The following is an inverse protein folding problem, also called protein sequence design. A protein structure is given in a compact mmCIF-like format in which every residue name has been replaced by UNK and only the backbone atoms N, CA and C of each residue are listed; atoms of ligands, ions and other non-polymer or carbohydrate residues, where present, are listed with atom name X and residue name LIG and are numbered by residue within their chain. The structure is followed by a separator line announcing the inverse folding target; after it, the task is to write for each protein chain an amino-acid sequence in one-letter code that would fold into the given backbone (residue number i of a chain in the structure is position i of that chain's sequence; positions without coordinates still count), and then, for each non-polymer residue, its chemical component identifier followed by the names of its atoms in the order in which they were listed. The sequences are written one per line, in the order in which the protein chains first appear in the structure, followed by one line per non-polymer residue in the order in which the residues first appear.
data_IF_923299971477
#
_entry.id   IF_923299971477
#
_cell.length_a   1.000
_cell.length_b   1.000
_cell.length_c   1.000
_cell.angle_alpha   90.00
_cell.angle_beta   90.00
_cell.angle_gamma   90.00
#
_symmetry.space_group_name_H-M   'P 1'
#
loop_
_entity.id
_entity.type
_entity.pdbx_description
1 polymer ?
#
# COMPACT_ATOMS: atom_id res chain seq x y z
N UNK A 1 26.41 -3.92 -7.19
CA UNK A 1 25.28 -4.94 -6.34
C UNK A 1 23.79 -3.97 -7.17
N UNK A 2 23.28 -4.55 -7.69
CA UNK A 2 22.18 -4.03 -9.12
C UNK A 2 21.16 -3.05 -8.86
N UNK A 3 21.20 -2.14 -9.64
CA UNK A 3 20.66 -0.88 -9.80
C UNK A 3 19.27 -0.96 -10.59
N UNK A 4 18.80 -2.27 -10.61
CA UNK A 4 18.18 -2.30 -12.01
C UNK A 4 16.66 -3.46 -11.90
N UNK A 5 15.63 -2.88 -10.62
CA UNK A 5 14.53 -2.90 -11.00
C UNK A 5 13.70 -1.96 -9.99
N UNK A 6 14.16 -0.67 -10.02
CA UNK A 6 13.32 0.78 -9.40
C UNK A 6 12.50 1.25 -10.23
N UNK A 7 11.87 0.61 -11.37
CA UNK A 7 11.17 1.07 -12.50
C UNK A 7 9.77 -0.49 -12.94
N UNK A 8 8.69 0.05 -12.53
CA UNK A 8 7.79 -0.93 -13.62
C UNK A 8 7.20 -0.65 -14.77
N UNK A 9 6.31 -1.55 -15.58
CA UNK A 9 5.32 -1.00 -16.37
C UNK A 9 4.16 -1.10 -15.82
N UNK A 10 3.72 0.34 -15.97
CA UNK A 10 1.68 0.86 -15.49
C UNK A 10 1.03 -0.47 -16.03
N UNK A 11 0.87 -0.96 -17.47
CA UNK A 11 0.17 -2.62 -17.64
C UNK A 11 0.32 -3.66 -16.63
N UNK A 12 1.49 -3.87 -16.46
CA UNK A 12 2.06 -5.07 -15.31
C UNK A 12 1.54 -5.05 -14.00
N UNK A 13 1.94 -3.99 -13.50
CA UNK A 13 0.82 -3.46 -12.20
C UNK A 13 -0.67 -3.75 -12.11
N UNK A 14 -0.67 -2.98 -13.47
CA UNK A 14 -2.57 -2.92 -13.60
C UNK A 14 -3.33 -4.65 -13.37
N UNK A 15 -2.20 -5.22 -14.78
CA UNK A 15 -2.89 -6.65 -14.54
C UNK A 15 -2.50 -7.50 -13.65
N UNK A 16 -1.66 -7.33 -12.69
CA UNK A 16 -1.29 -7.93 -11.68
C UNK A 16 -2.62 -7.50 -10.01
N UNK A 17 -3.03 -6.68 -10.25
CA UNK A 17 -4.13 -5.87 -9.11
C UNK A 17 -5.54 -6.64 -9.82
N UNK A 18 -5.39 -7.14 -11.49
CA UNK A 18 -6.90 -6.87 -11.94
C UNK A 18 -7.63 -5.75 -12.21
N UNK A 19 -7.14 -4.94 -12.25
CA UNK A 19 -7.79 -3.20 -13.24
C UNK A 19 -7.03 -2.38 -14.11
N UNK A 20 -6.76 -3.79 -14.93
CA UNK A 20 -6.00 -2.57 -16.25
C UNK A 20 -7.21 -1.76 -17.20
N UNK A 21 -8.34 -2.25 -16.78
CA UNK A 21 -9.44 -0.77 -17.06
C UNK A 21 -8.74 0.40 -16.43
N UNK A 22 -8.55 0.53 -15.58
CA UNK A 22 -8.01 1.65 -14.85
C UNK A 22 -6.49 2.21 -15.84
N UNK A 23 -5.92 1.88 -17.36
CA UNK A 23 -5.26 2.32 -17.97
C UNK A 23 -5.33 3.99 -18.11
N UNK A 24 -6.17 3.60 -18.95
CA UNK A 24 -6.38 4.94 -19.99
C UNK A 24 -6.17 6.04 -19.09
N UNK A 25 -7.16 5.84 -17.90
CA UNK A 25 -7.15 7.12 -16.87
C UNK A 25 -6.43 7.36 -15.86
N UNK A 26 -5.33 6.58 -15.61
CA UNK A 26 -4.00 6.75 -15.02
C UNK A 26 -2.78 7.47 -15.96
N UNK A 27 -2.98 6.65 -17.32
CA UNK A 27 -2.29 7.98 -18.05
C UNK A 27 -2.68 9.22 -17.97
N UNK A 28 -3.69 9.35 -18.06
CA UNK A 28 -4.12 11.01 -18.52
C UNK A 28 -4.40 11.76 -16.92
N UNK A 29 -3.92 11.32 -15.99
CA UNK A 29 -3.41 12.16 -14.81
C UNK A 29 -2.10 12.34 -14.65
N UNK A 30 -1.27 11.35 -15.31
CA UNK A 30 -0.03 11.75 -15.79
C UNK A 30 0.47 12.71 -16.24
N UNK A 31 -0.21 13.40 -17.07
CA UNK A 31 0.16 14.49 -17.82
C UNK A 31 0.77 15.39 -16.93
N UNK A 32 0.28 15.60 -15.68
CA UNK A 32 0.45 16.72 -14.79
C UNK A 32 1.16 16.07 -13.83
N UNK A 33 2.23 15.17 -13.44
CA UNK A 33 2.79 14.53 -12.65
C UNK A 33 3.66 15.38 -11.84
N UNK A 34 4.22 16.17 -12.64
CA UNK A 34 5.00 17.17 -11.66
C UNK A 34 4.17 18.10 -11.10
N UNK A 35 2.94 18.44 -11.37
CA UNK A 35 1.96 18.94 -9.76
C UNK A 35 1.39 17.89 -8.74
N UNK A 36 0.69 16.97 -9.77
CA UNK A 36 -0.30 16.38 -9.32
C UNK A 36 0.23 14.40 -9.96
N UNK A 37 1.32 13.92 -8.78
CA UNK A 37 1.71 12.65 -9.44
C UNK A 37 0.53 11.50 -8.58
N UNK A 38 -0.32 10.64 -9.62
CA UNK A 38 -0.99 9.77 -8.84
C UNK A 38 0.07 8.82 -8.31
N UNK A 39 -0.23 8.40 -7.12
CA UNK A 39 0.46 7.53 -6.02
C UNK A 39 -0.38 5.90 -6.89
N UNK A 40 0.03 5.02 -7.01
CA UNK A 40 -0.04 3.77 -7.39
C UNK A 40 0.00 3.21 -6.74
N UNK A 41 -0.79 1.99 -6.16
CA UNK A 41 -0.15 0.88 -5.24
C UNK A 41 0.10 -0.75 -6.37
N UNK A 42 1.01 -1.39 -6.72
CA UNK A 42 0.77 -2.70 -6.83
C UNK A 42 0.76 -3.49 -5.73
N UNK A 43 -0.34 -4.49 -5.24
CA UNK A 43 -0.23 -5.16 -4.28
C UNK A 43 0.21 -6.00 -4.32
N UNK A 44 1.11 -6.73 -3.05
CA UNK A 44 2.02 -8.01 -2.86
C UNK A 44 1.17 -8.25 -1.59
N UNK A 45 1.47 -10.11 -1.82
CA UNK A 45 0.98 -10.41 -0.30
C UNK A 45 -0.02 -10.58 0.45
N UNK A 46 -1.32 -9.53 0.03
CA UNK A 46 -1.87 -8.99 0.99
C UNK A 46 -2.93 -10.46 1.47
N UNK A 47 -2.78 -11.04 0.96
CA UNK A 47 -3.65 -12.69 1.13
C UNK A 47 -2.80 -13.26 2.69
N UNK A 48 -1.57 -13.62 2.44
CA UNK A 48 -0.36 -13.54 3.63
C UNK A 48 -0.53 -12.59 4.42
N UNK A 49 -0.49 -11.47 4.49
CA UNK A 49 -0.95 -10.56 5.56
C UNK A 49 -2.31 -10.39 6.62
N UNK A 50 -3.41 -10.83 5.79
CA UNK A 50 -4.44 -11.20 5.75
C UNK A 50 -4.16 -12.29 7.38
N UNK A 51 -3.99 -13.11 6.63
CA UNK A 51 -4.32 -14.42 7.31
C UNK A 51 -3.11 -14.18 8.86
N UNK A 52 -1.54 -13.37 8.86
CA UNK A 52 -0.83 -13.22 9.57
C UNK A 52 -1.86 -12.35 10.98
N UNK A 53 -2.68 -11.19 10.19
CA UNK A 53 -3.83 -10.56 11.50
C UNK A 53 -5.06 -11.95 11.55
N UNK A 54 -5.24 -12.54 11.32
CA UNK A 54 -6.45 -13.68 11.74
C UNK A 54 -5.08 -14.27 13.34
N UNK A 55 -4.16 -14.71 12.28
CA UNK A 55 -3.34 -15.71 13.52
C UNK A 55 -3.07 -14.98 14.65
N UNK A 56 -2.61 -13.30 14.38
CA UNK A 56 -2.16 -12.38 15.80
C UNK A 56 -3.24 -12.25 16.58
N UNK A 57 -4.79 -12.24 15.86
CA UNK A 57 -6.24 -12.27 16.37
C UNK A 57 -6.14 -13.13 17.82
N UNK A 58 -6.05 -14.70 16.98
CA UNK A 58 -6.27 -15.80 17.50
C UNK A 58 -5.69 -15.62 19.28
N UNK A 59 -4.05 -15.70 18.73
CA UNK A 59 -2.89 -15.61 19.32
C UNK A 59 -3.18 -15.04 20.96
N UNK A 60 -4.11 -13.27 20.54
CA UNK A 60 -4.70 -12.74 21.58
C UNK A 60 -5.17 -13.20 22.55
N UNK A 61 -6.28 -13.55 21.91
CA UNK A 61 -7.49 -14.11 22.54
C UNK A 61 -7.48 -15.44 23.36
N UNK A 62 -6.24 -16.16 22.98
CA UNK A 62 -5.87 -17.62 24.00
C UNK A 62 -5.54 -17.32 25.10
N UNK A 63 -5.28 -18.26 25.95
CA UNK A 63 -5.12 -18.42 27.10
C UNK A 63 -3.79 -17.76 27.65
N UNK A 64 -3.59 -16.63 28.63
CA UNK A 64 -1.85 -15.96 28.72
C UNK A 64 -1.61 -15.11 27.56
N UNK A 65 -2.59 -15.53 26.24
CA UNK A 65 -2.10 -14.36 25.06
C UNK A 65 -1.96 -12.46 25.59
N UNK A 66 -1.25 -11.73 25.00
CA UNK A 66 -1.37 -10.58 24.77
C UNK A 66 -1.88 -9.77 24.18
N UNK A 67 -2.86 -9.11 24.55
CA UNK A 67 -3.96 -7.78 23.42
C UNK A 67 -3.15 -7.64 22.43
N UNK A 68 -3.70 -7.04 21.74
CA UNK A 68 -3.20 -6.52 20.57
C UNK A 68 -3.19 -5.33 20.80
N UNK A 69 -2.26 -3.96 20.29
CA UNK A 69 -2.91 -3.11 20.65
C UNK A 69 -3.59 -2.50 19.36
N UNK A 70 -4.17 -1.25 19.55
CA UNK A 70 -5.32 -0.52 19.07
C UNK A 70 -4.89 -0.71 17.24
N UNK A 71 -5.68 -1.30 16.68
CA UNK A 71 -5.06 -1.26 14.87
C UNK A 71 -5.62 -0.20 14.31
N UNK A 72 -4.27 0.65 13.38
CA UNK A 72 -4.72 1.41 12.65
C UNK A 72 -5.65 1.68 11.68
N UNK A 73 -6.27 0.72 11.14
CA UNK A 73 -6.83 1.10 9.68
C UNK A 73 -8.75 0.61 10.18
N UNK A 74 -8.46 0.29 11.12
CA UNK A 74 -10.08 0.29 11.74
C UNK A 74 -11.33 -0.79 10.74
N UNK A 75 -9.83 -1.91 11.05
CA UNK A 75 -10.70 -3.14 10.20
C UNK A 75 -11.41 -3.78 10.66
N UNK A 76 -12.43 -4.42 10.41
CA UNK A 76 -13.28 -5.36 10.61
C UNK A 76 -12.91 -6.70 11.01
N UNK A 77 -14.08 -7.40 11.93
CA UNK A 77 -13.65 -8.70 12.48
C UNK A 77 -13.36 -10.11 11.49
N UNK A 78 -13.76 -9.72 10.23
CA UNK A 78 -13.59 -10.69 9.41
C UNK A 78 -12.99 -9.86 8.34
N UNK A 79 -11.77 -9.89 7.78
CA UNK A 79 -10.98 -8.97 6.57
C UNK A 79 -11.22 -9.77 5.47
N UNK A 80 -11.02 -9.02 4.23
CA UNK A 80 -11.12 -9.58 3.30
C UNK A 80 -10.09 -8.65 1.99
N UNK A 81 -10.01 -9.56 1.14
CA UNK A 81 -8.27 -8.44 0.83
C UNK A 81 -9.29 -6.97 0.43
N UNK A 82 -10.28 -7.28 -0.40
CA UNK A 82 -10.83 -5.90 -0.76
C UNK A 82 -10.83 -4.95 0.11
N UNK A 83 -11.92 -5.01 1.33
CA UNK A 83 -11.75 -4.11 2.46
C UNK A 83 -10.44 -3.81 3.03
N UNK A 84 -9.61 -4.67 3.25
CA UNK A 84 -8.47 -4.40 3.60
C UNK A 84 -6.94 -3.65 2.69
N UNK A 85 -7.40 -3.16 1.38
CA UNK A 85 -6.97 -2.26 0.34
C UNK A 85 -7.60 -0.99 0.43
N UNK A 86 -8.82 -1.23 0.05
CA UNK A 86 -9.76 0.00 0.65
C UNK A 86 -9.21 0.42 2.32
N UNK A 87 -9.58 0.03 2.96
CA UNK A 87 -9.00 1.01 4.37
C UNK A 87 -7.31 1.19 4.54
N UNK A 88 -6.48 1.02 3.71
CA UNK A 88 -5.19 1.33 3.47
C UNK A 88 -5.06 2.07 2.85
N UNK A 89 -5.89 2.70 1.50
CA UNK A 89 -6.60 4.06 0.54
C UNK A 89 -6.92 4.49 1.76
N UNK A 90 -7.54 4.25 2.08
CA UNK A 90 -9.03 5.64 3.32
C UNK A 90 -7.77 5.93 4.09
N UNK A 91 -6.78 5.12 4.64
CA UNK A 91 -5.58 6.28 5.88
C UNK A 91 -4.99 6.56 5.46
N UNK A 92 -4.09 6.36 3.69
CA UNK A 92 -3.40 7.23 3.18
C UNK A 92 -3.81 8.29 2.67
N UNK A 93 -5.38 8.47 2.26
CA UNK A 93 -6.07 9.76 1.85
C UNK A 93 -6.29 10.48 2.69
N UNK A 94 -5.67 12.09 1.80
CA UNK A 94 -6.00 13.15 2.77
C UNK A 94 -7.32 13.69 2.49
N UNK A 95 -7.42 14.55 3.77
CA UNK A 95 -8.80 15.11 3.48
C UNK A 95 -8.69 16.19 1.84
N UNK A 96 -9.79 16.50 1.12
CA UNK A 96 -9.59 17.41 -0.14
C UNK A 96 -8.98 16.47 -0.98
N UNK A 97 -8.46 15.43 -1.12
CA UNK A 97 -7.70 14.47 -2.28
C UNK A 97 -8.80 13.78 -3.11
N UNK A 98 -8.89 14.12 -4.54
CA UNK A 98 -9.72 13.79 -5.30
C UNK A 98 -9.89 12.08 -5.17
N UNK A 99 -10.95 11.43 -5.91
CA UNK A 99 -11.56 10.07 -4.97
C UNK A 99 -10.77 8.93 -5.79
N UNK A 100 -10.53 8.21 -4.68
CA UNK A 100 -9.34 7.19 -5.97
C UNK A 100 -9.81 6.48 -6.80
N UNK A 101 -8.99 5.78 -7.19
CA UNK A 101 -9.24 5.24 -8.50
C UNK A 101 -9.20 3.36 -7.98
N UNK A 102 -10.08 2.63 -7.68
CA UNK A 102 -10.66 1.59 -7.02
C UNK A 102 -9.37 1.36 -6.14
N UNK A 103 -8.85 0.33 -6.47
CA UNK A 103 -8.08 0.16 -5.04
C UNK A 103 -6.27 0.37 -5.24
N UNK A 104 -6.64 0.71 -6.36
CA UNK A 104 -5.12 0.69 -7.04
C UNK A 104 -4.45 2.12 -7.20
N UNK A 105 -5.03 3.43 -7.42
CA UNK A 105 -4.43 4.55 -7.55
C UNK A 105 -5.23 5.77 -6.85
N UNK A 106 -4.32 6.46 -6.01
CA UNK A 106 -4.91 7.83 -5.36
C UNK A 106 -4.57 8.74 -6.29
N UNK A 107 -5.28 9.69 -6.87
CA UNK A 107 -5.05 11.09 -7.56
C UNK A 107 -4.74 11.87 -6.53
N UNK A 108 -3.63 12.49 -6.38
CA UNK A 108 -2.73 13.52 -5.36
C UNK A 108 -2.07 14.66 -5.65
N UNK A 109 -2.12 15.76 -5.47
CA UNK A 109 -1.34 17.08 -5.24
C UNK A 109 0.00 16.68 -5.26
N UNK A 110 1.10 17.35 -5.34
CA UNK A 110 2.55 17.32 -4.96
C UNK A 110 2.18 17.25 -2.88
N UNK A 111 1.84 18.58 -2.54
CA UNK A 111 1.62 18.08 -1.40
C UNK A 111 0.81 17.58 -0.72
N UNK A 112 0.00 16.88 -1.27
CA UNK A 112 -1.05 15.18 -1.13
C UNK A 112 -0.24 14.48 -0.68
N UNK A 113 0.67 13.77 -2.17
CA UNK A 113 1.79 12.64 -1.75
C UNK A 113 2.77 12.91 -0.93
N UNK A 114 3.64 13.73 -0.97
CA UNK A 114 4.27 14.09 0.51
C UNK A 114 3.64 13.35 2.03
N UNK A 115 2.34 14.10 2.27
CA UNK A 115 1.58 13.04 3.09
C UNK A 115 0.95 11.57 2.98
N UNK A 116 0.80 10.97 1.57
CA UNK A 116 0.84 9.83 1.30
C UNK A 116 1.74 9.28 2.14
N UNK A 117 2.72 9.16 1.22
CA UNK A 117 4.37 8.87 1.80
C UNK A 117 4.32 9.06 2.97
N UNK A 118 4.15 9.64 3.54
CA UNK A 118 4.56 9.84 5.29
C UNK A 118 3.68 8.93 5.96
N UNK A 119 2.65 8.81 5.70
CA UNK A 119 0.91 7.92 6.59
C UNK A 119 1.74 6.64 6.22
N UNK A 120 2.19 6.36 5.04
CA UNK A 120 2.56 5.21 5.03
C UNK A 120 3.45 4.80 5.46
N UNK A 121 4.89 5.50 5.08
CA UNK A 121 5.83 5.15 6.46
C UNK A 121 5.22 4.79 8.08
N UNK A 122 4.41 5.91 8.46
CA UNK A 122 4.17 5.24 10.19
C UNK A 122 3.55 4.21 10.11
N UNK A 123 2.65 3.44 9.28
CA UNK A 123 2.09 2.44 9.39
C UNK A 123 3.30 1.45 9.67
N UNK A 124 4.31 1.16 9.00
CA UNK A 124 5.67 0.23 9.10
C UNK A 124 6.11 0.67 10.75
N UNK A 125 6.07 1.74 11.38
CA UNK A 125 6.34 1.89 12.54
C UNK A 125 5.55 1.27 13.86
N UNK A 126 4.05 1.06 13.35
CA UNK A 126 2.94 1.27 13.95
C UNK A 126 2.61 -0.15 14.93
N UNK A 127 2.75 -0.16 16.35
CA UNK A 127 3.12 -1.31 17.04
C UNK A 127 1.67 -2.55 16.51
N UNK A 128 0.53 -2.21 16.21
CA UNK A 128 0.42 -2.83 15.80
C UNK A 128 0.00 -3.91 14.47
N UNK A 129 1.19 -2.85 13.45
CA UNK A 129 1.50 -3.94 12.60
C UNK A 129 2.59 -4.61 12.78
N UNK A 130 3.70 -4.12 13.28
CA UNK A 130 5.19 -4.73 13.79
C UNK A 130 4.30 -5.93 14.99
N UNK A 131 3.49 -6.30 15.44
CA UNK A 131 2.72 -7.29 15.81
C UNK A 131 2.25 -8.36 15.47
N UNK A 132 1.88 -8.05 14.09
CA UNK A 132 0.93 -8.46 12.92
C UNK A 132 2.24 -9.44 12.10
N UNK A 133 3.50 -8.68 11.95
CA UNK A 133 4.77 -8.97 11.27
C UNK A 133 5.30 -9.80 11.49
N UNK A 134 5.63 -9.73 13.41
CA UNK A 134 6.60 -11.28 14.42
C UNK A 134 6.06 -12.54 14.13
N UNK A 135 4.43 -11.96 13.55
CA UNK A 135 3.73 -13.36 14.04
C UNK A 135 3.76 -14.01 12.03
N UNK A 136 3.70 -13.21 10.96
CA UNK A 136 3.87 -13.40 9.70
C UNK A 136 5.42 -13.99 9.57
N UNK A 137 6.36 -14.22 10.74
CA UNK A 137 7.55 -14.90 10.34
C UNK A 137 8.81 -14.69 9.25
N UNK A 138 7.96 -13.75 8.47
CA UNK A 138 8.93 -13.47 7.24
C UNK A 138 8.92 -11.69 6.68
N UNK A 139 9.40 -10.43 6.31
CA UNK A 139 9.07 -9.92 5.73
C UNK A 139 8.34 -9.80 4.26
N UNK A 140 7.08 -9.41 3.96
CA UNK A 140 6.80 -9.39 2.90
C UNK A 140 6.22 -7.94 2.46
N UNK A 141 6.49 -7.48 1.81
CA UNK A 141 5.71 -5.98 1.54
C UNK A 141 4.42 -6.43 1.36
N UNK A 142 3.31 -5.94 1.22
CA UNK A 142 1.87 -5.86 1.53
C UNK A 142 1.66 -4.93 0.02
N UNK A 143 2.73 -3.79 -0.21
CA UNK A 143 2.37 -3.51 -1.94
C UNK A 143 3.86 -2.91 -2.07
N UNK A 144 3.99 -2.69 -3.46
CA UNK A 144 5.15 -1.70 -4.04
C UNK A 144 4.26 -0.42 -4.33
N UNK A 145 4.85 0.53 -3.94
CA UNK A 145 4.38 2.03 -3.80
C UNK A 145 4.88 2.85 -4.97
N UNK A 146 4.12 3.34 -6.08
CA UNK A 146 4.96 4.10 -7.07
C UNK A 146 4.12 5.29 -7.53
N UNK A 147 4.86 6.18 -8.36
CA UNK A 147 4.35 7.51 -9.18
C UNK A 147 4.60 7.14 -10.67
N UNK A 148 4.14 7.33 -11.68
CA UNK A 148 3.67 7.36 -12.94
C UNK A 148 5.59 8.48 -13.23
N UNK A 149 6.07 7.82 -14.54
CA UNK A 149 6.78 9.15 -14.95
C UNK A 149 5.99 10.06 -16.14
N UNK A 150 6.52 11.09 -15.83
CA UNK A 150 6.35 12.02 -17.21
C UNK A 150 5.88 11.51 -18.17
N UNK A 151 4.70 11.62 -19.06
CA UNK A 151 4.70 11.39 -20.33
C UNK A 151 5.30 9.57 -20.20
N UNK A 152 5.21 8.52 -19.54
CA UNK A 152 5.71 7.69 -19.75
C UNK A 152 4.59 6.63 -19.29
N UNK A 153 4.64 5.57 -19.90
CA UNK A 153 3.85 4.06 -18.74
C UNK A 153 4.88 3.31 -18.21
N UNK A 154 5.76 4.12 -17.52
CA UNK A 154 6.73 3.57 -16.64
C UNK A 154 6.20 4.19 -15.82
N UNK A 155 6.43 3.34 -14.00
CA UNK A 155 6.17 3.87 -12.93
C UNK A 155 7.71 3.24 -11.84
N UNK A 156 7.98 4.76 -11.34
CA UNK A 156 9.07 4.68 -10.40
C UNK A 156 8.46 4.64 -9.03
N UNK A 157 9.30 3.28 -8.19
CA UNK A 157 9.19 3.41 -6.54
C UNK A 157 9.66 3.99 -5.99
N UNK A 158 8.82 4.67 -4.74
CA UNK A 158 8.75 6.06 -3.94
C UNK A 158 8.93 5.81 -2.61
N UNK A 159 8.87 4.50 -2.14
CA UNK A 159 9.19 4.28 -0.36
C UNK A 159 10.69 3.75 -0.44
N UNK A 160 11.04 4.03 0.67
CA UNK A 160 12.23 3.99 0.96
C UNK A 160 12.42 2.03 1.15
N UNK A 161 13.40 1.80 0.66
CA UNK A 161 13.45 -0.49 0.79
C UNK A 161 14.53 -0.54 2.09
N UNK A 162 13.37 -0.92 3.17
CA UNK A 162 13.34 -1.46 4.46
C UNK A 162 13.54 -2.83 4.53
N UNK A 163 14.05 -3.38 5.26
CA UNK A 163 13.97 -4.84 5.54
C UNK A 163 12.42 -5.20 6.24
N UNK A 164 11.90 -4.38 7.28
CA UNK A 164 10.34 -4.86 7.67
C UNK A 164 9.30 -3.87 6.98
N UNK A 165 9.88 -3.04 5.73
CA UNK A 165 8.62 -1.97 5.47
C UNK A 165 7.37 -3.14 4.77
N UNK A 166 6.18 -2.50 4.78
CA UNK A 166 5.24 -2.97 4.19
C UNK A 166 5.12 -2.30 2.76
N UNK A 167 6.15 -1.21 2.25
CA UNK A 167 6.12 -1.05 0.89
C UNK A 167 7.06 -1.09 0.10
N UNK A 168 7.95 -2.42 0.29
CA UNK A 168 8.72 -2.46 -0.80
C UNK A 168 10.04 -2.86 0.00
N UNK A 169 11.17 -3.87 -0.37
CA UNK A 169 12.12 -4.02 -0.40
C UNK A 169 12.80 -4.14 -1.46
#
# INVERSE_FOLDING_TARGET
MDATNNTALLKDVLEANGEEHLYNKIVELSVHVEAEPPVIFGWQHVEEFIRAIETARTLAAGPGGEPLPAAPLGLPEVVTVQNFKEAVLDYATVPEALGRLNTTCLPCTMAQYGNVAARLAVLDLNLWIRRVLDVAMQSMPIAFVYITRAQSRTLDRVMMRRPDSLWGN
#
